data_IF_694373953964
#
_entry.id   IF_694373953964
#
_cell.length_a   1.000
_cell.length_b   1.000
_cell.length_c   1.000
_cell.angle_alpha   90.00
_cell.angle_beta   90.00
_cell.angle_gamma   90.00
#
_symmetry.space_group_name_H-M   'P 1'
#
loop_
_entity.id
_entity.type
_entity.pdbx_description
1 polymer ?
#
# COMPACT_ATOMS: atom_id res chain seq x y z
N UNK A 1 -17.87 -3.36 -61.66
CA UNK A 1 -16.56 -3.42 -61.38
C UNK A 1 -16.46 -3.79 -60.41
N UNK A 2 -16.14 -5.09 -59.67
CA UNK A 2 -16.05 -5.71 -58.61
C UNK A 2 -14.95 -5.39 -58.04
N UNK A 3 -14.75 -4.68 -56.72
CA UNK A 3 -13.95 -4.74 -55.49
C UNK A 3 -14.35 -3.95 -54.26
N UNK A 4 -14.44 -4.90 -53.69
CA UNK A 4 -14.48 -4.92 -51.88
C UNK A 4 -13.74 -5.92 -51.27
N UNK A 5 -12.30 -6.38 -51.43
CA UNK A 5 -11.99 -7.01 -50.25
C UNK A 5 -12.48 -6.83 -48.93
N UNK A 6 -13.00 -6.44 -48.09
CA UNK A 6 -13.32 -6.36 -46.85
C UNK A 6 -11.80 -6.49 -46.02
N UNK A 7 -11.34 -6.29 -45.24
CA UNK A 7 -10.07 -5.77 -44.14
C UNK A 7 -10.77 -7.58 -43.47
N UNK A 8 -9.61 -8.42 -43.59
CA UNK A 8 -8.98 -9.50 -43.32
C UNK A 8 -9.37 -9.63 -41.55
N UNK A 9 -10.45 -9.77 -40.89
CA UNK A 9 -10.71 -9.78 -39.64
C UNK A 9 -9.13 -10.27 -38.74
N UNK A 10 -8.65 -8.95 -37.96
CA UNK A 10 -7.30 -9.38 -37.31
C UNK A 10 -7.27 -10.53 -36.54
N UNK A 11 -6.51 -11.79 -35.95
CA UNK A 11 -6.68 -12.75 -35.46
C UNK A 11 -7.08 -12.95 -34.17
N UNK A 12 -7.16 -11.49 -33.52
CA UNK A 12 -7.16 -11.05 -32.20
C UNK A 12 -8.11 -9.40 -32.97
N UNK A 13 -9.29 -9.20 -32.83
CA UNK A 13 -9.98 -8.16 -32.66
C UNK A 13 -9.64 -7.44 -31.84
N UNK A 14 -9.57 -6.05 -31.91
CA UNK A 14 -9.26 -4.66 -30.96
C UNK A 14 -10.61 -3.54 -30.76
N UNK A 15 -11.05 -3.59 -29.83
CA UNK A 15 -11.78 -2.33 -29.27
C UNK A 15 -11.25 -1.55 -28.35
N UNK A 16 -11.32 -0.52 -28.54
CA UNK A 16 -10.87 0.87 -27.71
C UNK A 16 -12.40 1.45 -27.10
N UNK A 17 -12.12 1.09 -25.68
CA UNK A 17 -13.37 1.90 -24.69
C UNK A 17 -13.15 2.87 -24.14
N UNK A 18 -13.45 3.89 -24.26
CA UNK A 18 -13.31 4.98 -22.83
C UNK A 18 -14.28 4.72 -21.51
N UNK A 19 -13.28 4.81 -20.22
CA UNK A 19 -13.78 4.63 -18.94
C UNK A 19 -13.94 5.71 -18.45
N UNK A 20 -15.42 5.18 -17.62
CA UNK A 20 -15.37 6.45 -16.82
C UNK A 20 -14.16 7.25 -15.79
N UNK A 21 -13.93 8.23 -15.34
CA UNK A 21 -12.72 8.19 -14.78
C UNK A 21 -12.30 7.80 -12.96
N UNK A 22 -13.81 6.95 -12.21
CA UNK A 22 -13.79 6.27 -11.38
C UNK A 22 -12.88 4.83 -11.41
N UNK A 23 -13.70 4.14 -12.50
CA UNK A 23 -13.22 2.93 -13.24
C UNK A 23 -11.60 2.81 -13.93
N UNK A 24 -11.02 4.10 -14.15
CA UNK A 24 -9.59 4.45 -14.76
C UNK A 24 -8.84 3.99 -13.41
N UNK A 25 -9.20 5.00 -12.50
CA UNK A 25 -8.12 5.05 -11.16
C UNK A 25 -8.56 3.91 -10.59
N UNK A 26 -9.48 3.24 -10.58
CA UNK A 26 -9.10 1.42 -10.06
C UNK A 26 -8.27 0.64 -10.41
N UNK A 27 -8.66 0.44 -11.81
CA UNK A 27 -7.74 -0.32 -12.80
C UNK A 27 -6.54 0.41 -12.70
N UNK A 28 -5.84 1.38 -12.72
CA UNK A 28 -4.74 2.11 -12.35
C UNK A 28 -4.00 1.23 -11.03
N UNK A 29 -4.79 1.58 -9.96
CA UNK A 29 -4.09 1.21 -8.65
C UNK A 29 -4.28 -0.48 -8.57
N UNK A 30 -5.34 -0.97 -9.23
CA UNK A 30 -4.94 -2.83 -9.15
C UNK A 30 -3.84 -2.80 -10.27
N UNK A 31 -3.40 -2.27 -11.64
CA UNK A 31 -2.37 -2.60 -12.45
C UNK A 31 -0.74 -2.23 -11.80
N UNK A 32 -1.33 -1.53 -10.65
CA UNK A 32 0.58 -1.10 -9.99
C UNK A 32 0.46 -1.71 -8.69
N UNK A 33 -0.30 -2.39 -8.43
CA UNK A 33 -0.09 -3.27 -7.16
C UNK A 33 -0.01 -5.27 -8.00
N UNK A 34 -0.78 -4.71 -9.14
CA UNK A 34 -0.51 -6.61 -9.42
C UNK A 34 0.78 -6.97 -10.04
N UNK A 35 1.72 -5.40 -10.41
CA UNK A 35 2.68 -5.41 -11.88
C UNK A 35 1.96 -5.97 -13.29
N UNK A 36 0.88 -6.20 -13.64
CA UNK A 36 0.58 -6.52 -14.91
C UNK A 36 -0.28 -5.17 -15.43
N UNK A 37 0.02 -4.49 -16.78
CA UNK A 37 -0.71 -3.74 -17.31
C UNK A 37 -2.10 -3.41 -17.32
N UNK A 38 -2.54 -2.67 -17.41
CA UNK A 38 -4.62 -2.41 -17.63
C UNK A 38 -5.05 -2.84 -18.81
N UNK A 39 -4.60 -3.10 -19.86
CA UNK A 39 -4.99 -3.58 -20.82
C UNK A 39 -4.66 -5.73 -20.56
N UNK A 40 -4.11 -6.05 -20.15
CA UNK A 40 -4.01 -7.64 -19.66
C UNK A 40 -4.87 -8.08 -18.41
N UNK A 41 -4.84 -6.93 -17.67
CA UNK A 41 -5.69 -7.10 -16.14
C UNK A 41 -7.30 -7.59 -17.12
N UNK A 42 -7.68 -6.39 -17.91
CA UNK A 42 -8.92 -6.33 -18.59
C UNK A 42 -9.01 -7.50 -19.55
N UNK A 43 -8.26 -8.00 -20.35
CA UNK A 43 -8.08 -8.85 -20.80
C UNK A 43 -8.08 -10.34 -20.46
N UNK A 44 -7.68 -10.98 -19.30
CA UNK A 44 -7.89 -11.69 -18.95
C UNK A 44 -9.23 -11.93 -18.07
N UNK A 45 -9.71 -11.05 -17.56
CA UNK A 45 -11.17 -10.91 -17.00
C UNK A 45 -11.97 -10.76 -18.21
N UNK A 46 -12.49 -10.52 -19.49
CA UNK A 46 -13.09 -10.67 -20.27
C UNK A 46 -12.73 -12.34 -20.51
N UNK A 47 -11.75 -12.68 -21.15
CA UNK A 47 -11.57 -13.81 -21.23
C UNK A 47 -12.05 -15.25 -20.55
N UNK A 48 -11.85 -14.99 -18.45
CA UNK A 48 -12.56 -15.73 -17.80
C UNK A 48 -14.35 -15.51 -18.00
N UNK A 49 -14.56 -14.49 -18.20
CA UNK A 49 -16.02 -13.90 -18.45
C UNK A 49 -16.66 -14.64 -19.91
N UNK A 50 -15.84 -15.27 -21.08
CA UNK A 50 -16.19 -16.29 -21.96
C UNK A 50 -17.62 -16.89 -21.95
N UNK A 51 -17.44 -17.67 -20.79
CA UNK A 51 -18.91 -18.57 -20.50
C UNK A 51 -20.38 -17.97 -20.44
N UNK A 52 -19.66 -16.71 -19.85
CA UNK A 52 -20.89 -15.60 -19.42
C UNK A 52 -21.61 -14.86 -20.55
N UNK A 53 -20.82 -14.23 -21.39
CA UNK A 53 -20.91 -14.23 -22.92
C UNK A 53 -21.85 -14.89 -23.78
N UNK A 54 -21.19 -15.87 -23.67
CA UNK A 54 -22.28 -17.26 -24.72
C UNK A 54 -23.33 -17.31 -24.34
N UNK A 55 -23.89 -17.14 -22.46
CA UNK A 55 -24.69 -17.77 -22.26
C UNK A 55 -25.62 -16.54 -22.60
N UNK A 56 -25.08 -15.34 -22.49
CA UNK A 56 -25.98 -14.26 -22.46
C UNK A 56 -26.67 -14.23 -24.40
N UNK A 57 -25.59 -14.31 -24.92
CA UNK A 57 -25.76 -14.49 -26.49
C UNK A 57 -27.31 -15.26 -26.69
N UNK A 58 -27.23 -16.92 -26.26
CA UNK A 58 -27.96 -17.86 -26.25
C UNK A 58 -29.34 -16.91 -25.98
N UNK A 59 -29.15 -16.22 -24.57
CA UNK A 59 -30.44 -15.83 -23.95
C UNK A 59 -31.39 -14.39 -24.68
N UNK A 60 -30.13 -13.82 -25.06
CA UNK A 60 -30.71 -12.71 -26.35
C UNK A 60 -30.93 -13.63 -27.83
N UNK A 61 -30.80 -14.01 -28.27
CA UNK A 61 -31.36 -14.93 -29.54
C UNK A 61 -32.35 -15.86 -28.95
N UNK A 62 -32.64 -16.31 -28.04
CA UNK A 62 -34.17 -16.98 -27.30
C UNK A 62 -34.56 -15.62 -27.53
N UNK A 63 -34.64 -14.60 -26.48
CA UNK A 63 -35.74 -13.42 -26.07
C UNK A 63 -36.34 -13.01 -27.68
N UNK A 64 -35.17 -12.74 -28.35
CA UNK A 64 -35.52 -12.51 -29.95
C UNK A 64 -36.30 -13.14 -30.71
N UNK A 65 -36.10 -14.83 -30.90
CA UNK A 65 -37.79 -15.38 -31.00
C UNK A 65 -38.57 -15.22 -30.61
N UNK A 66 -38.97 -15.08 -29.12
CA UNK A 66 -40.11 -15.23 -28.82
C UNK A 66 -40.82 -13.50 -28.61
N UNK A 67 -39.79 -12.90 -28.48
CA UNK A 67 -40.44 -11.37 -29.48
C UNK A 67 -41.53 -11.39 -30.28
N UNK A 68 -41.19 -12.43 -31.22
CA UNK A 68 -41.78 -12.42 -32.72
C UNK A 68 -43.06 -13.76 -32.30
N UNK A 69 -43.26 -14.20 -30.92
CA UNK A 69 -43.99 -15.25 -30.64
C UNK A 69 -44.88 -14.90 -29.43
N UNK A 70 -46.24 -15.42 -29.39
CA UNK A 70 -47.15 -14.96 -28.43
C UNK A 70 -47.41 -14.28 -27.16
N UNK A 71 -47.84 -13.18 -26.44
CA UNK A 71 -48.00 -13.04 -25.44
C UNK A 71 -47.79 -13.80 -24.12
N UNK A 72 -48.37 -14.79 -23.96
CA UNK A 72 -47.97 -15.82 -23.04
C UNK A 72 -47.36 -16.06 -22.77
N UNK A 73 -46.09 -16.13 -23.83
CA UNK A 73 -44.69 -16.93 -23.49
C UNK A 73 -43.93 -16.05 -22.57
N UNK A 74 -44.30 -14.71 -23.05
CA UNK A 74 -43.56 -13.62 -22.08
C UNK A 74 -43.64 -13.75 -20.47
N UNK A 75 -44.95 -13.55 -19.91
CA UNK A 75 -45.58 -13.71 -18.84
C UNK A 75 -44.63 -15.03 -18.36
N UNK A 76 -44.77 -16.24 -18.93
CA UNK A 76 -43.77 -17.23 -18.47
C UNK A 76 -42.68 -16.88 -18.29
N UNK A 77 -41.63 -16.28 -19.25
CA UNK A 77 -40.45 -16.21 -19.09
C UNK A 77 -39.97 -15.01 -17.63
N UNK A 78 -41.04 -13.96 -17.80
CA UNK A 78 -40.81 -12.96 -16.78
C UNK A 78 -41.05 -13.66 -15.60
N UNK A 79 -41.75 -14.48 -15.42
CA UNK A 79 -41.66 -15.31 -13.86
C UNK A 79 -40.66 -15.87 -13.76
N UNK A 80 -40.42 -16.37 -14.34
CA UNK A 80 -38.48 -17.45 -14.41
C UNK A 80 -37.74 -16.76 -14.35
N UNK A 81 -37.62 -15.90 -14.44
CA UNK A 81 -36.84 -14.75 -14.63
C UNK A 81 -36.45 -14.13 -13.00
N UNK A 82 -37.73 -13.82 -12.60
CA UNK A 82 -37.98 -13.00 -11.64
C UNK A 82 -37.45 -14.43 -10.50
N UNK A 83 -38.39 -15.59 -10.42
CA UNK A 83 -37.70 -16.63 -9.49
C UNK A 83 -35.75 -16.81 -9.78
N UNK A 84 -35.77 -16.70 -10.60
CA UNK A 84 -33.87 -16.68 -11.13
C UNK A 84 -32.82 -15.54 -10.36
N UNK A 85 -33.65 -14.28 -10.43
CA UNK A 85 -33.31 -13.24 -9.62
C UNK A 85 -33.16 -13.15 -8.11
N UNK A 86 -34.27 -13.67 -7.35
CA UNK A 86 -34.03 -14.12 -6.24
C UNK A 86 -33.31 -15.33 -5.96
N UNK A 87 -33.30 -16.11 -6.61
CA UNK A 87 -31.92 -16.87 -6.31
C UNK A 87 -30.73 -16.71 -5.84
N UNK A 88 -30.46 -15.83 -7.31
CA UNK A 88 -29.63 -15.07 -7.38
C UNK A 88 -29.13 -14.33 -6.06
N UNK A 89 -29.95 -13.41 -5.77
CA UNK A 89 -29.96 -12.65 -4.74
C UNK A 89 -29.08 -13.64 -3.14
N UNK A 90 -30.15 -14.48 -3.26
CA UNK A 90 -29.51 -15.69 -2.30
C UNK A 90 -28.62 -15.88 -1.85
N UNK A 91 -27.82 -16.28 -3.05
CA UNK A 91 -26.40 -16.74 -3.19
C UNK A 91 -25.27 -16.03 -3.39
N UNK A 92 -25.73 -14.21 -3.78
CA UNK A 92 -24.82 -13.92 -3.29
C UNK A 92 -24.35 -13.49 -2.24
N UNK A 93 -25.53 -13.12 -1.54
CA UNK A 93 -25.59 -12.93 0.04
C UNK A 93 -24.86 -13.58 0.78
N UNK A 94 -24.69 -15.18 0.74
CA UNK A 94 -23.85 -16.09 0.99
C UNK A 94 -22.81 -15.43 0.71
N UNK A 95 -22.47 -15.63 -0.78
CA UNK A 95 -21.51 -15.02 -0.97
C UNK A 95 -20.55 -14.18 -0.55
N UNK A 96 -21.07 -12.88 -0.23
CA UNK A 96 -20.62 -11.87 0.04
C UNK A 96 -20.14 -11.66 1.53
N UNK A 97 -21.57 -12.81 2.31
CA UNK A 97 -20.89 -12.93 4.10
C UNK A 97 -19.63 -14.13 3.99
N UNK A 98 -19.57 -14.64 3.44
CA UNK A 98 -18.63 -15.91 3.29
C UNK A 98 -17.17 -14.94 2.91
N UNK A 99 -17.21 -13.82 1.70
CA UNK A 99 -16.22 -13.28 1.70
C UNK A 99 -15.71 -12.47 2.61
N UNK A 100 -16.83 -11.86 3.49
CA UNK A 100 -16.34 -10.93 4.45
C UNK A 100 -15.75 -11.56 5.78
N UNK A 101 -16.34 -13.02 6.32
CA UNK A 101 -15.89 -14.02 7.12
C UNK A 101 -14.12 -14.18 6.27
N UNK A 102 -14.06 -14.48 4.92
CA UNK A 102 -12.74 -15.04 4.90
C UNK A 102 -11.42 -14.00 4.87
N UNK A 103 -11.99 -12.72 4.42
CA UNK A 103 -11.67 -11.30 4.32
C UNK A 103 -10.98 -10.71 5.90
N UNK A 104 -11.81 -11.08 6.85
CA UNK A 104 -12.14 -10.20 8.08
C UNK A 104 -10.42 -10.81 8.59
N UNK A 105 -9.92 -11.91 8.73
CA UNK A 105 -8.54 -11.96 9.43
C UNK A 105 -7.29 -10.70 8.46
N UNK A 106 -7.65 -11.25 7.21
CA UNK A 106 -6.45 -10.00 6.37
C UNK A 106 -6.51 -8.60 6.83
N UNK A 107 -7.82 -7.62 6.76
CA UNK A 107 -8.55 -6.59 7.06
C UNK A 107 -7.96 -6.80 8.77
N UNK A 108 -8.09 -6.88 9.04
CA UNK A 108 -7.62 -6.94 10.79
C UNK A 108 -5.80 -6.73 11.62
N UNK A 109 -5.10 -8.06 10.08
CA UNK A 109 -3.68 -8.18 10.68
C UNK A 109 -2.78 -6.10 9.57
N UNK A 110 -3.73 -6.05 8.40
CA UNK A 110 -3.76 -4.70 8.28
C UNK A 110 -3.68 -3.70 8.78
N UNK A 111 -4.82 -3.91 9.47
CA UNK A 111 -5.45 -2.31 10.57
C UNK A 111 -4.36 -2.78 12.11
N UNK A 112 -3.79 -3.42 12.53
CA UNK A 112 -2.98 -4.09 13.14
C UNK A 112 -1.70 -3.40 13.29
N UNK A 113 -0.81 -3.70 11.53
CA UNK A 113 -0.09 -2.59 11.09
C UNK A 113 0.04 -1.46 11.41
N UNK A 114 -1.38 -0.74 10.66
CA UNK A 114 -1.55 0.62 10.98
C UNK A 114 -1.80 1.17 12.05
N UNK A 115 -2.04 0.91 12.75
CA UNK A 115 -2.00 0.87 14.21
C UNK A 115 -0.57 1.02 14.78
N UNK A 116 0.17 0.09 14.60
CA UNK A 116 1.48 -0.37 15.16
C UNK A 116 2.43 0.77 14.36
N UNK A 117 2.07 1.23 13.58
CA UNK A 117 2.82 2.25 13.03
C UNK A 117 2.36 3.89 13.36
N UNK A 118 1.06 4.07 13.30
CA UNK A 118 0.88 4.66 14.15
C UNK A 118 1.09 5.34 15.19
N UNK A 119 1.39 4.61 16.45
CA UNK A 119 1.62 4.05 17.84
C UNK A 119 3.54 4.44 17.81
N UNK A 120 4.20 3.95 16.77
CA UNK A 120 5.28 3.99 17.04
C UNK A 120 5.53 5.38 16.38
N UNK A 121 4.96 5.93 15.66
CA UNK A 121 5.32 7.55 15.21
C UNK A 121 4.42 8.44 16.46
N UNK A 122 3.98 8.68 17.15
CA UNK A 122 3.66 8.92 18.12
C UNK A 122 4.20 8.93 19.61
N UNK A 123 5.13 7.91 19.68
CA UNK A 123 6.02 7.49 20.45
C UNK A 123 7.69 8.15 20.12
N UNK A 124 7.59 8.40 18.75
CA UNK A 124 8.86 8.98 17.90
C UNK A 124 8.45 10.43 18.48
N UNK A 125 7.66 10.85 18.61
CA UNK A 125 7.22 12.45 18.36
C UNK A 125 7.98 12.62 19.80
N UNK A 126 9.17 13.72 19.97
CA UNK A 126 9.45 13.76 21.56
C UNK A 126 8.81 14.85 22.54
N UNK A 127 8.00 14.08 23.38
CA UNK A 127 7.42 15.24 24.25
C UNK A 127 8.36 16.31 24.47
N UNK A 128 7.91 17.63 24.18
CA UNK A 128 8.96 18.83 24.19
C UNK A 128 9.28 18.76 26.27
N UNK A 129 10.26 18.31 26.56
CA UNK A 129 10.67 18.55 28.09
C UNK A 129 11.21 19.85 27.80
N UNK A 130 10.50 20.72 28.41
CA UNK A 130 11.09 21.75 29.12
C UNK A 130 12.38 22.63 29.03
N UNK A 131 13.16 22.62 28.33
CA UNK A 131 14.51 23.00 28.18
C UNK A 131 14.80 23.85 29.12
N UNK A 132 15.66 23.74 30.12
CA UNK A 132 15.79 25.05 31.23
C UNK A 132 16.96 25.88 30.23
N UNK A 133 17.15 27.07 30.07
CA UNK A 133 17.80 28.20 29.51
C UNK A 133 19.20 28.26 29.59
N UNK A 134 20.05 27.86 28.73
CA UNK A 134 21.49 28.18 28.44
C UNK A 134 21.97 29.12 28.61
N UNK A 135 23.29 29.73 29.52
CA UNK A 135 23.67 31.11 30.00
C UNK A 135 24.58 31.34 28.75
N UNK A 136 24.01 32.39 28.44
CA UNK A 136 24.59 33.11 26.99
C UNK A 136 26.06 33.70 28.07
N UNK A 137 26.99 33.72 26.40
CA UNK A 137 28.36 34.20 27.17
C UNK A 137 28.46 35.73 26.44
N UNK A 138 28.54 36.34 27.62
CA UNK A 138 29.15 37.50 27.69
C UNK A 138 30.88 38.28 26.61
N UNK A 139 30.40 39.40 25.88
CA UNK A 139 31.67 39.40 25.37
C UNK A 139 32.50 40.26 26.43
N UNK A 140 34.13 40.16 26.13
CA UNK A 140 34.91 41.11 26.26
C UNK A 140 34.80 42.21 25.66
N UNK A 141 35.14 43.57 26.63
CA UNK A 141 36.55 44.59 26.43
C UNK A 141 36.21 45.73 27.16
N UNK A 142 37.20 45.89 27.33
CA UNK A 142 37.92 47.49 28.53
C UNK A 142 37.77 47.43 30.14
N UNK A 143 38.78 46.48 30.29
CA UNK A 143 39.59 46.92 31.47
C UNK A 143 41.22 47.41 31.44
N UNK A 144 41.24 48.89 31.35
CA UNK A 144 42.54 49.29 31.47
C UNK A 144 41.92 50.74 32.59
N UNK A 145 42.58 50.40 33.72
CA UNK A 145 43.32 52.23 34.59
C UNK A 145 43.49 51.12 35.93
N UNK A 146 44.70 50.70 36.30
CA UNK A 146 45.73 51.19 37.23
C UNK A 146 45.45 51.00 39.07
N UNK A 147 46.21 50.32 39.90
CA UNK A 147 47.50 49.97 39.78
C UNK A 147 47.94 49.16 40.88
N UNK A 148 49.42 48.16 40.92
CA UNK A 148 49.47 47.05 41.90
C UNK A 148 49.76 47.96 43.33
N UNK A 149 49.86 47.00 43.98
CA UNK A 149 51.34 46.71 44.73
C UNK A 149 51.87 45.05 44.79
N UNK A 150 53.56 44.95 45.16
CA UNK A 150 53.83 43.88 45.26
C UNK A 150 53.31 43.37 46.80
N UNK A 151 54.21 41.78 46.95
CA UNK A 151 55.53 40.95 47.23
C UNK A 151 55.57 39.75 47.46
N UNK A 152 56.25 38.90 46.83
CA UNK A 152 57.09 37.48 47.12
C UNK A 152 55.82 36.22 47.94
N UNK A 153 56.55 35.45 47.89
CA UNK A 153 58.21 34.70 47.97
C UNK A 153 57.97 32.94 46.98
N UNK A 154 58.50 32.36 46.53
CA UNK A 154 59.04 31.60 46.46
C UNK A 154 58.42 29.77 45.82
N UNK A 155 59.24 29.45 45.12
CA UNK A 155 60.33 28.36 44.87
C UNK A 155 59.92 26.62 45.09
N UNK A 156 60.03 26.23 44.57
CA UNK A 156 60.33 24.73 44.43
C UNK A 156 60.13 23.76 43.24
N UNK A 157 60.61 23.74 41.91
CA UNK A 157 61.64 22.58 41.53
C UNK A 157 61.09 20.78 41.38
N UNK A 158 61.29 20.65 40.19
CA UNK A 158 61.06 19.60 39.89
C UNK A 158 60.37 18.35 40.12
N UNK A 159 59.89 17.04 39.11
CA UNK A 159 61.14 16.47 38.14
C UNK A 159 60.07 15.37 37.15
N UNK A 160 61.03 15.92 35.65
CA UNK A 160 60.43 15.15 34.52
C UNK A 160 60.51 13.32 35.36
N UNK A 161 59.56 12.04 35.02
CA UNK A 161 59.19 11.45 33.89
C UNK A 161 59.90 9.87 33.99
N UNK A 162 59.81 8.82 32.91
CA UNK A 162 58.65 7.94 33.02
C UNK A 162 59.51 6.60 33.09
N UNK A 163 58.19 5.35 32.49
CA UNK A 163 58.88 4.34 32.60
C UNK A 163 58.58 3.09 33.80
N UNK A 164 57.75 1.86 33.47
CA UNK A 164 57.87 0.80 32.56
C UNK A 164 56.30 0.05 32.67
N UNK A 165 55.63 -0.13 30.99
CA UNK A 165 55.93 -1.51 30.53
C UNK A 165 56.02 -2.50 30.96
N UNK A 166 54.50 -3.61 30.25
CA UNK A 166 54.58 -4.95 30.23
C UNK A 166 55.58 -5.37 30.22
N UNK A 167 55.42 -6.62 31.61
CA UNK A 167 55.88 -8.92 31.53
C UNK A 167 55.28 -9.07 32.60
N UNK A 168 55.00 -9.94 32.64
CA UNK A 168 55.05 -11.42 31.61
C UNK A 168 53.91 -12.42 32.41
N UNK A 169 53.73 -12.94 31.40
CA UNK A 169 52.78 -14.25 31.63
C UNK A 169 53.60 -15.52 32.23
N UNK A 170 52.86 -16.23 33.35
CA UNK A 170 52.54 -17.69 33.65
C UNK A 170 52.20 -18.17 34.75
N UNK A 171 51.52 -19.34 35.00
CA UNK A 171 51.29 -20.05 35.42
C UNK A 171 50.43 -19.72 36.97
N UNK A 172 49.23 -20.73 37.24
CA UNK A 172 49.25 -21.97 37.45
C UNK A 172 47.58 -22.27 37.49
N UNK A 173 46.58 -23.74 36.78
CA UNK A 173 48.03 -24.86 37.13
C UNK A 173 46.92 -25.60 38.25
N UNK A 174 45.67 -26.37 38.23
CA UNK A 174 45.19 -27.30 39.26
C UNK A 174 44.52 -26.82 40.14
N UNK A 175 43.07 -27.46 41.12
CA UNK A 175 42.98 -29.30 40.63
C UNK A 175 41.68 -29.31 40.48
#
# INVERSE_FOLDING_TARGET
MHRTGGPMPAVNPRITITLKPQTHAALQRMSALAGNSMSSIVGELLEQSQPVFDRMVRLLEAAAKIKDSAQDEKDRIAKSLEDAQQNLERQLGLSLDWMDERSAPILEAAEKLDRRAGRAERDAQPRARAARPAKRATPMSNRGVTPSPKRASQAKTQQENPATKKARKARNGQV
#
